data_IF_092549608167
#
_entry.id   IF_092549608167
#
_cell.length_a   1.000
_cell.length_b   1.000
_cell.length_c   1.000
_cell.angle_alpha   90.00
_cell.angle_beta   90.00
_cell.angle_gamma   90.00
#
_symmetry.space_group_name_H-M   'P 1'
#
loop_
_entity.id
_entity.type
_entity.pdbx_description
1 polymer ?
#
# COMPACT_ATOMS: atom_id res chain seq x y z
N UNK A 1 43.27 24.08 4.00
CA UNK A 1 42.15 22.62 4.39
C UNK A 1 41.60 22.99 5.85
N UNK A 2 39.81 22.99 5.25
CA UNK A 2 39.15 22.82 6.16
C UNK A 2 39.41 21.86 7.11
N UNK A 3 39.71 21.95 8.98
CA UNK A 3 39.49 20.90 9.63
C UNK A 3 38.47 20.26 9.57
N UNK A 4 38.52 18.71 9.35
CA UNK A 4 37.35 17.74 8.95
C UNK A 4 36.68 17.67 10.83
N UNK A 5 35.20 17.67 10.57
CA UNK A 5 34.50 17.34 11.77
C UNK A 5 34.95 15.91 11.65
N UNK A 6 34.63 15.80 13.60
CA UNK A 6 34.47 13.99 14.12
C UNK A 6 33.36 14.09 14.37
N UNK A 7 33.14 12.35 14.30
CA UNK A 7 32.14 11.65 14.65
C UNK A 7 31.03 12.18 16.16
N UNK A 8 30.18 12.39 15.92
CA UNK A 8 29.06 12.65 17.27
C UNK A 8 28.20 11.78 17.48
N UNK A 9 28.92 10.32 16.86
CA UNK A 9 28.12 8.96 17.56
C UNK A 9 29.22 8.18 17.93
N UNK A 10 28.42 7.27 18.48
CA UNK A 10 29.75 6.47 19.16
C UNK A 10 30.19 5.18 17.87
N UNK A 11 31.25 4.42 18.11
CA UNK A 11 31.64 3.34 16.99
C UNK A 11 30.31 2.18 17.14
N UNK A 12 30.26 1.78 18.45
CA UNK A 12 29.22 0.96 18.52
C UNK A 12 27.64 1.44 18.20
N UNK A 13 26.97 2.71 17.75
CA UNK A 13 26.12 3.22 17.06
C UNK A 13 26.30 2.58 15.46
N UNK A 14 27.17 3.21 15.40
CA UNK A 14 27.81 2.93 13.61
C UNK A 14 27.61 1.38 13.59
N UNK A 15 28.44 0.53 14.10
CA UNK A 15 29.00 -0.92 14.01
C UNK A 15 27.44 -1.46 14.18
N UNK A 16 26.34 -0.84 14.86
CA UNK A 16 25.03 -1.10 14.83
C UNK A 16 24.17 -1.39 13.12
N UNK A 17 24.48 -0.42 12.97
CA UNK A 17 23.89 -0.40 11.58
C UNK A 17 24.40 -1.39 10.54
N UNK A 18 25.17 -2.60 10.41
CA UNK A 18 25.79 -3.34 9.97
C UNK A 18 24.73 -4.15 10.15
N UNK A 19 24.42 -4.99 11.38
CA UNK A 19 23.79 -5.91 11.98
C UNK A 19 21.84 -5.49 11.62
N UNK A 20 21.85 -4.22 11.49
CA UNK A 20 20.67 -3.73 10.90
C UNK A 20 20.30 -3.83 9.75
N UNK A 21 21.58 -3.63 8.75
CA UNK A 21 21.77 -3.77 7.11
C UNK A 21 21.24 -5.67 6.71
N UNK A 22 22.13 -6.46 7.70
CA UNK A 22 21.68 -7.64 7.60
C UNK A 22 20.04 -7.88 7.84
N UNK A 23 19.40 -7.45 9.02
CA UNK A 23 18.32 -7.48 9.61
C UNK A 23 16.88 -6.99 8.87
N UNK A 24 17.90 -5.97 8.09
CA UNK A 24 16.24 -5.11 7.57
C UNK A 24 15.72 -5.77 6.44
N UNK A 25 16.18 -6.76 5.32
CA UNK A 25 15.95 -7.31 3.76
C UNK A 25 15.23 -8.61 4.76
N UNK A 26 15.52 -9.21 6.15
CA UNK A 26 14.65 -10.52 6.64
C UNK A 26 13.31 -9.47 6.84
N UNK A 27 13.27 -8.24 7.61
CA UNK A 27 11.88 -7.46 8.09
C UNK A 27 11.20 -6.94 6.72
N UNK A 28 12.03 -6.67 5.88
CA UNK A 28 11.10 -6.03 4.77
C UNK A 28 10.24 -7.18 4.06
N UNK A 29 11.25 -8.13 3.88
CA UNK A 29 10.53 -9.59 3.51
C UNK A 29 9.57 -10.51 3.58
N UNK A 30 9.45 -10.50 5.56
CA UNK A 30 8.71 -10.48 6.24
C UNK A 30 7.72 -9.61 6.12
N UNK A 31 7.55 -8.45 5.96
CA UNK A 31 6.66 -7.36 5.74
C UNK A 31 5.86 -7.55 4.38
N UNK A 32 6.99 -7.92 3.47
CA UNK A 32 6.13 -8.21 2.23
C UNK A 32 5.62 -9.42 2.12
N UNK A 33 6.12 -10.47 2.41
CA UNK A 33 5.28 -11.63 2.76
C UNK A 33 4.09 -11.69 3.37
N UNK A 34 3.64 -10.91 4.40
CA UNK A 34 2.51 -10.51 5.23
C UNK A 34 1.21 -10.05 4.28
N UNK A 35 1.94 -8.88 4.27
CA UNK A 35 1.02 -7.89 2.84
C UNK A 35 0.25 -8.71 1.36
N UNK A 36 1.75 -9.63 1.13
CA UNK A 36 1.10 -10.72 0.51
C UNK A 36 0.17 -11.70 0.26
N UNK A 37 0.39 -12.26 1.86
CA UNK A 37 -0.44 -13.47 2.32
C UNK A 37 -1.63 -12.79 2.89
N UNK A 38 -2.15 -11.34 2.78
CA UNK A 38 -3.00 -10.89 3.97
C UNK A 38 -4.08 -10.70 1.96
N UNK A 39 -3.29 -9.81 1.25
CA UNK A 39 -3.88 -9.90 -0.35
C UNK A 39 -4.37 -11.22 -0.70
N UNK A 40 -3.32 -11.90 -0.79
CA UNK A 40 -4.34 -13.50 -0.82
C UNK A 40 -5.14 -14.12 -0.32
N UNK A 41 -4.91 -14.54 0.89
CA UNK A 41 -6.46 -14.13 1.83
C UNK A 41 -7.58 -13.55 1.48
N UNK A 42 -7.33 -12.11 1.19
CA UNK A 42 -8.38 -11.11 0.98
C UNK A 42 -8.94 -11.83 -0.64
N UNK A 43 -8.36 -12.18 -1.31
CA UNK A 43 -8.37 -12.97 -2.87
C UNK A 43 -9.11 -14.10 -2.36
N UNK A 44 -8.73 -15.23 -1.50
CA UNK A 44 -9.06 -16.18 -1.38
C UNK A 44 -10.48 -16.10 -0.81
N UNK A 45 -10.51 -15.67 0.71
CA UNK A 45 -12.05 -15.05 1.10
C UNK A 45 -12.86 -14.41 0.37
N UNK A 46 -12.68 -13.93 -0.95
CA UNK A 46 -13.55 -13.29 -2.28
C UNK A 46 -13.74 -14.14 -3.02
N UNK A 47 -12.83 -14.97 -3.24
CA UNK A 47 -13.24 -16.66 -4.07
C UNK A 47 -14.30 -17.59 -3.73
N UNK A 48 -14.15 -17.42 -2.35
CA UNK A 48 -15.46 -18.05 -1.17
C UNK A 48 -16.18 -17.40 -1.08
N UNK A 49 -16.69 -16.41 -1.40
CA UNK A 49 -17.81 -15.41 -1.38
C UNK A 49 -18.65 -14.78 -2.61
N UNK A 50 -18.01 -14.74 -3.84
CA UNK A 50 -18.83 -13.60 -5.15
C UNK A 50 -18.33 -14.30 -5.99
N UNK A 51 -17.58 -14.98 -6.65
CA UNK A 51 -16.77 -15.26 -7.89
C UNK A 51 -16.16 -16.84 -8.20
N UNK A 52 -15.85 -17.57 -9.03
CA UNK A 52 -15.14 -18.56 -9.68
C UNK A 52 -13.89 -17.65 -10.31
N UNK A 53 -12.97 -17.02 -9.62
CA UNK A 53 -11.36 -16.37 -9.87
C UNK A 53 -11.14 -17.31 -10.73
N UNK A 54 -10.54 -17.13 -12.10
CA UNK A 54 -10.17 -17.74 -12.87
C UNK A 54 -8.52 -18.71 -12.45
N UNK A 55 -8.37 -19.48 -12.83
CA UNK A 55 -7.06 -20.12 -12.51
C UNK A 55 -5.99 -19.61 -13.13
N UNK A 56 -6.33 -19.07 -13.91
CA UNK A 56 -5.60 -17.80 -14.67
C UNK A 56 -5.23 -16.79 -13.69
N UNK A 57 -6.05 -16.28 -13.04
CA UNK A 57 -5.88 -14.99 -12.33
C UNK A 57 -4.90 -15.17 -11.33
N UNK A 58 -5.04 -16.78 -10.54
CA UNK A 58 -4.42 -17.19 -9.11
C UNK A 58 -2.82 -17.35 -9.89
N UNK A 59 -2.70 -17.98 -11.05
CA UNK A 59 -1.10 -18.21 -11.54
C UNK A 59 -0.81 -16.94 -11.89
N UNK A 60 -1.46 -15.59 -12.59
CA UNK A 60 -0.58 -14.42 -12.38
C UNK A 60 0.31 -13.94 -11.16
N UNK A 61 -1.03 -13.91 -10.14
CA UNK A 61 -0.59 -13.48 -8.81
C UNK A 61 0.11 -14.60 -8.13
N UNK A 62 0.23 -15.93 -8.19
CA UNK A 62 1.27 -16.72 -8.07
C UNK A 62 3.04 -16.46 -8.59
N UNK A 63 2.71 -16.33 -9.60
CA UNK A 63 4.27 -15.51 -10.71
C UNK A 63 4.62 -13.89 -10.10
N UNK A 64 3.91 -12.97 -9.95
CA UNK A 64 3.75 -11.58 -9.82
C UNK A 64 4.64 -12.11 -8.18
N UNK A 65 4.47 -13.00 -7.37
CA UNK A 65 4.82 -13.07 -6.07
C UNK A 65 6.05 -13.96 -5.93
N UNK A 66 5.84 -14.83 -7.66
CA UNK A 66 7.25 -15.75 -6.92
C UNK A 66 8.32 -14.25 -7.60
N UNK A 67 8.29 -13.47 -8.67
CA UNK A 67 8.99 -12.67 -9.58
C UNK A 67 9.64 -11.12 -7.62
N UNK A 68 8.32 -11.03 -7.08
CA UNK A 68 8.76 -10.08 -6.30
C UNK A 68 9.88 -10.67 -5.32
N UNK A 69 9.38 -12.05 -4.79
CA UNK A 69 10.26 -12.67 -3.83
C UNK A 69 12.15 -13.10 -4.10
N UNK A 70 11.71 -13.91 -5.78
CA UNK A 70 13.07 -13.73 -6.13
C UNK A 70 14.12 -12.53 -6.65
N UNK A 71 13.13 -11.34 -6.87
CA UNK A 71 13.92 -10.10 -7.30
C UNK A 71 14.58 -10.01 -5.81
N UNK A 72 13.52 -9.54 -4.75
CA UNK A 72 13.88 -9.12 -3.48
C UNK A 72 15.29 -9.90 -3.00
N UNK A 73 15.05 -11.19 -3.34
CA UNK A 73 16.77 -12.31 -2.81
C UNK A 73 17.58 -11.71 -3.47
N UNK A 74 17.26 -11.96 -4.94
CA UNK A 74 18.79 -11.61 -5.74
C UNK A 74 18.76 -9.82 -5.52
N UNK A 75 17.98 -9.46 -5.02
CA UNK A 75 18.84 -7.90 -4.86
C UNK A 75 19.38 -7.86 -3.47
N UNK A 76 18.67 -8.29 -2.41
CA UNK A 76 19.44 -8.34 -1.12
C UNK A 76 21.08 -9.02 -1.16
N UNK A 77 20.85 -10.35 -2.44
CA UNK A 77 22.44 -10.97 -2.08
C UNK A 77 23.30 -9.92 -2.80
N UNK A 78 22.84 -8.91 -3.78
CA UNK A 78 23.58 -7.93 -4.69
C UNK A 78 24.48 -6.52 -3.38
N UNK A 79 22.99 -6.18 -2.93
CA UNK A 79 23.30 -5.12 -1.95
C UNK A 79 23.85 -5.45 -0.82
N UNK A 80 23.84 -5.92 -0.35
CA UNK A 80 23.85 -6.13 1.58
C UNK A 80 25.22 -6.43 2.12
N UNK A 81 26.22 -7.44 1.02
CA UNK A 81 27.63 -7.95 1.18
C UNK A 81 28.04 -6.29 0.64
N UNK A 82 27.64 -5.14 -0.45
CA UNK A 82 28.23 -4.65 -0.98
C UNK A 82 28.13 -3.45 0.46
N UNK A 83 26.92 -2.91 0.65
CA UNK A 83 26.82 -1.84 2.34
C UNK A 83 27.34 -2.66 3.42
N UNK A 84 27.90 -4.09 3.76
CA UNK A 84 28.57 -4.46 4.91
C UNK A 84 30.14 -3.78 4.52
N UNK A 85 30.93 -4.34 3.55
CA UNK A 85 32.20 -3.71 3.07
C UNK A 85 32.24 -2.23 2.90
N UNK A 86 30.82 -1.38 2.78
CA UNK A 86 31.03 0.09 2.75
C UNK A 86 30.69 0.73 3.65
N UNK A 87 30.40 0.51 4.94
CA UNK A 87 29.91 0.53 6.27
C UNK A 87 31.85 0.79 7.26
N UNK A 88 32.67 -0.15 7.27
CA UNK A 88 34.21 0.47 7.91
C UNK A 88 34.79 1.53 7.21
N UNK A 89 34.60 1.62 5.61
CA UNK A 89 35.20 2.79 4.90
C UNK A 89 34.91 4.31 5.17
N UNK A 90 33.14 4.35 5.51
CA UNK A 90 32.86 5.69 5.71
C UNK A 90 33.35 5.75 6.78
N UNK A 91 33.29 4.98 8.15
CA UNK A 91 33.92 5.42 9.29
C UNK A 91 35.42 5.48 9.50
N UNK A 92 36.58 5.09 8.76
CA UNK A 92 37.81 5.50 8.63
C UNK A 92 38.09 6.35 8.03
N UNK A 93 36.77 6.98 6.85
CA UNK A 93 36.70 8.37 5.59
C UNK A 93 36.70 9.22 6.58
N UNK A 94 36.32 9.21 8.02
CA UNK A 94 35.18 10.16 8.48
C UNK A 94 33.94 11.19 7.60
N UNK A 95 33.34 10.13 7.53
CA UNK A 95 31.96 10.42 6.45
C UNK A 95 32.20 10.63 5.16
N UNK A 96 33.50 10.67 4.46
CA UNK A 96 33.75 11.41 3.68
C UNK A 96 33.44 10.13 2.32
N UNK A 97 32.01 9.79 2.23
CA UNK A 97 32.01 8.30 1.20
C UNK A 97 30.72 9.09 0.62
N UNK A 98 30.40 8.73 -0.66
CA UNK A 98 29.43 8.53 -1.44
C UNK A 98 28.28 7.68 -0.94
N UNK A 99 26.78 8.24 -0.36
CA UNK A 99 25.97 6.99 -0.15
C UNK A 99 25.49 6.16 -1.00
N UNK A 100 25.61 6.55 -2.61
CA UNK A 100 25.09 5.76 -3.50
C UNK A 100 25.65 4.66 -4.63
N UNK A 101 26.78 6.03 -5.07
CA UNK A 101 27.67 4.97 -5.57
C UNK A 101 28.63 3.99 -4.64
N UNK A 102 28.59 4.29 -3.57
CA UNK A 102 29.21 3.46 -1.82
C UNK A 102 31.17 3.81 -2.25
N UNK A 103 31.91 4.58 -3.05
CA UNK A 103 32.69 5.26 -3.27
C UNK A 103 33.21 6.26 -1.56
N UNK A 104 34.71 6.53 -1.51
CA UNK A 104 35.42 7.07 -0.90
C UNK A 104 35.23 8.92 -1.66
N UNK A 105 35.05 9.96 -0.96
CA UNK A 105 35.54 11.41 -1.48
C UNK A 105 36.22 12.12 -1.06
N UNK A 106 37.51 11.52 -0.12
CA UNK A 106 38.02 12.21 0.53
C UNK A 106 39.38 12.88 -0.10
N UNK A 107 39.73 11.70 -0.90
CA UNK A 107 40.86 12.08 -1.75
C UNK A 107 40.54 12.47 -3.16
N UNK A 108 39.52 12.43 -3.85
CA UNK A 108 38.58 12.53 -5.11
C UNK A 108 37.33 12.48 -5.19
N UNK A 109 36.79 13.96 -5.97
CA UNK A 109 35.42 13.80 -6.12
C UNK A 109 34.75 12.32 -6.85
N UNK A 110 33.36 12.23 -6.40
CA UNK A 110 32.49 11.27 -7.00
C UNK A 110 32.35 11.39 -8.47
N UNK A 111 32.76 10.44 -9.45
CA UNK A 111 32.27 10.45 -10.61
C UNK A 111 30.85 10.37 -11.24
N UNK A 112 29.78 10.05 -10.34
CA UNK A 112 28.72 10.41 -10.45
C UNK A 112 27.73 11.35 -9.77
N UNK A 113 27.82 11.78 -8.93
CA UNK A 113 27.82 12.96 -7.88
C UNK A 113 28.35 14.17 -7.70
N UNK A 114 29.39 14.25 -7.91
CA UNK A 114 30.34 15.27 -7.60
C UNK A 114 31.38 15.90 -6.20
N UNK A 115 30.49 14.93 -5.44
CA UNK A 115 30.62 15.03 -3.98
C UNK A 115 32.51 14.88 -3.64
N UNK A 116 32.57 15.45 -2.44
CA UNK A 116 33.81 15.66 -2.14
C UNK A 116 34.34 15.74 -0.54
N UNK A 117 35.39 15.99 -0.47
CA UNK A 117 35.57 16.23 1.15
C UNK A 117 34.92 17.76 1.59
N UNK A 118 34.88 18.73 0.17
CA UNK A 118 34.11 19.97 0.71
C UNK A 118 32.51 19.58 1.74
N UNK A 119 31.92 18.51 1.10
CA UNK A 119 30.76 18.19 1.59
C UNK A 119 30.75 17.32 2.85
N UNK A 120 31.97 17.08 3.27
CA UNK A 120 31.64 16.55 4.85
C UNK A 120 30.85 16.63 5.45
N UNK A 121 30.34 17.92 5.83
CA UNK A 121 29.30 17.87 7.11
C UNK A 121 27.96 17.78 6.45
N UNK A 122 27.98 17.37 5.54
CA UNK A 122 26.42 17.03 4.89
C UNK A 122 26.33 15.94 5.23
N UNK A 123 27.55 15.09 4.72
CA UNK A 123 27.86 13.47 4.49
C UNK A 123 27.93 13.04 5.68
N UNK A 124 28.48 13.76 6.88
CA UNK A 124 28.58 13.31 8.41
C UNK A 124 27.13 13.08 9.12
N UNK A 125 26.28 14.61 9.05
CA UNK A 125 25.01 13.80 9.16
C UNK A 125 23.64 13.36 8.24
N UNK A 126 24.24 13.01 7.32
CA UNK A 126 23.35 11.76 6.72
C UNK A 126 23.60 10.48 7.73
N UNK A 127 25.13 10.06 7.52
CA UNK A 127 25.51 8.81 8.55
C UNK A 127 25.13 8.94 9.63
N UNK A 128 25.32 9.90 10.61
CA UNK A 128 24.99 9.82 11.45
C UNK A 128 23.50 9.97 12.23
N UNK A 129 22.80 10.80 11.05
CA UNK A 129 21.12 10.07 11.34
C UNK A 129 20.49 8.70 11.40
N UNK A 130 21.52 8.36 9.85
CA UNK A 130 21.43 6.62 9.79
C UNK A 130 21.88 5.85 11.00
N UNK A 131 22.76 6.09 11.49
CA UNK A 131 23.68 4.95 12.76
C UNK A 131 22.43 5.44 14.13
N UNK A 132 21.84 6.52 13.90
CA UNK A 132 20.90 6.98 15.19
C UNK A 132 19.81 6.60 15.20
N UNK A 133 19.36 6.22 13.92
CA UNK A 133 17.98 6.08 13.33
C UNK A 133 17.01 7.31 13.45
N UNK A 134 17.47 8.40 13.56
CA UNK A 134 16.74 9.43 13.40
C UNK A 134 16.25 9.75 12.14
N UNK A 135 14.57 8.94 11.54
CA UNK A 135 14.25 9.51 10.48
C UNK A 135 14.00 10.36 9.92
N UNK A 136 13.65 11.64 10.91
CA UNK A 136 13.60 12.79 10.39
C UNK A 136 14.83 13.47 9.91
N UNK A 137 16.09 13.61 10.96
CA UNK A 137 17.45 14.12 10.50
C UNK A 137 17.97 13.38 8.85
N UNK A 138 17.60 12.08 9.12
CA UNK A 138 17.99 10.99 7.90
C UNK A 138 16.92 11.55 6.43
N UNK A 139 15.83 11.82 6.76
CA UNK A 139 15.17 12.45 5.19
C UNK A 139 15.61 13.49 5.03
N UNK A 140 15.93 14.48 6.00
CA UNK A 140 16.17 16.31 5.86
C UNK A 140 17.59 16.37 5.11
N UNK A 141 18.66 15.41 5.74
CA UNK A 141 19.91 15.36 5.72
C UNK A 141 20.49 14.39 3.84
N UNK A 142 19.78 13.42 4.00
CA UNK A 142 18.85 12.93 2.45
C UNK A 142 18.91 14.23 1.17
N UNK A 143 17.74 14.42 1.70
CA UNK A 143 17.26 15.47 0.86
C UNK A 143 18.33 16.78 0.71
N UNK A 144 18.99 17.23 1.56
CA UNK A 144 19.63 17.95 1.55
C UNK A 144 21.27 17.80 0.75
N UNK A 145 21.55 16.36 0.95
CA UNK A 145 22.31 15.95 0.29
C UNK A 145 22.54 15.63 -1.53
N UNK A 146 21.28 15.25 -1.89
CA UNK A 146 20.62 15.18 -2.84
C UNK A 146 20.96 16.10 -4.25
N UNK A 147 20.08 17.47 -3.48
CA UNK A 147 19.75 18.75 -3.76
C UNK A 147 21.52 19.30 -4.32
N UNK A 148 22.61 19.23 -2.82
CA UNK A 148 23.92 19.31 -3.32
C UNK A 148 24.83 18.54 -4.26
N UNK A 149 24.62 17.40 -4.89
CA UNK A 149 24.68 16.38 -5.75
C UNK A 149 23.68 17.16 -7.19
N UNK A 150 22.93 17.41 -6.95
CA UNK A 150 22.22 18.03 -8.11
C UNK A 150 22.90 19.14 -9.07
N UNK A 151 23.11 20.06 -7.71
CA UNK A 151 23.94 20.76 -8.10
C UNK A 151 25.39 20.96 -8.55
N UNK A 152 26.01 20.09 -8.14
CA UNK A 152 27.69 19.54 -8.75
C UNK A 152 27.55 18.77 -9.76
N UNK A 153 26.53 18.21 -10.23
CA UNK A 153 26.51 17.42 -11.22
C UNK A 153 25.30 17.10 -11.58
N UNK A 154 24.78 18.10 -13.03
CA UNK A 154 23.25 17.67 -13.36
C UNK A 154 23.64 16.62 -13.95
N UNK A 155 22.59 15.88 -14.29
CA UNK A 155 22.01 14.67 -15.10
C UNK A 155 22.14 14.79 -16.76
N UNK A 156 23.32 13.75 -17.07
CA UNK A 156 23.57 14.30 -18.27
C UNK A 156 23.02 13.15 -18.84
N UNK A 157 21.99 12.25 -18.66
CA UNK A 157 21.08 11.34 -19.14
C UNK A 157 19.99 11.65 -19.26
N UNK A 158 19.15 12.08 -20.54
CA UNK A 158 17.70 12.44 -20.90
C UNK A 158 16.81 11.37 -20.11
N UNK A 159 16.84 10.07 -20.00
CA UNK A 159 16.43 9.40 -18.71
C UNK A 159 15.88 9.76 -17.92
N UNK A 160 17.14 10.20 -16.71
CA UNK A 160 17.35 10.69 -15.59
C UNK A 160 16.83 11.98 -15.51
N UNK A 161 16.93 12.86 -16.60
CA UNK A 161 15.86 13.91 -16.23
C UNK A 161 14.66 13.48 -16.37
N UNK A 162 13.87 12.67 -17.51
CA UNK A 162 12.21 12.80 -17.30
C UNK A 162 11.92 11.82 -15.79
N UNK A 163 12.88 11.00 -15.33
CA UNK A 163 12.66 10.20 -13.78
C UNK A 163 12.93 10.97 -13.01
N UNK A 164 13.78 12.18 -12.73
CA UNK A 164 13.28 13.36 -11.79
C UNK A 164 12.32 13.78 -12.16
N UNK A 165 11.58 14.37 -13.34
CA UNK A 165 10.73 15.30 -13.35
C UNK A 165 9.57 14.55 -13.21
N UNK A 166 8.83 13.23 -13.58
CA UNK A 166 8.07 12.88 -12.41
C UNK A 166 8.02 12.00 -11.57
N UNK A 167 8.87 11.47 -11.50
CA UNK A 167 8.95 11.08 -9.85
C UNK A 167 9.78 11.89 -9.06
N UNK A 168 10.50 12.90 -9.27
CA UNK A 168 11.15 13.95 -8.67
C UNK A 168 10.02 14.44 -7.48
N UNK A 169 8.64 14.98 -7.82
CA UNK A 169 7.71 15.69 -7.00
C UNK A 169 7.18 14.42 -5.86
N UNK A 170 7.01 13.45 -6.19
CA UNK A 170 6.67 12.04 -5.28
C UNK A 170 7.87 11.70 -4.59
N UNK A 171 8.73 11.61 -4.96
CA UNK A 171 9.82 11.73 -3.83
C UNK A 171 10.00 12.44 -3.22
N UNK A 172 9.90 14.02 -2.86
CA UNK A 172 9.85 14.94 -2.53
C UNK A 172 8.73 14.94 -1.10
N UNK A 173 7.64 14.81 -1.49
CA UNK A 173 6.21 14.91 -1.30
C UNK A 173 6.39 13.60 -0.36
N UNK A 174 6.47 12.65 -0.52
CA UNK A 174 7.22 11.33 -0.30
C UNK A 174 8.25 11.10 1.72
N UNK A 175 9.02 11.93 1.28
CA UNK A 175 10.71 12.27 1.90
C UNK A 175 9.88 13.60 3.00
N UNK A 176 9.24 14.23 2.57
CA UNK A 176 8.78 15.40 3.49
C UNK A 176 7.94 14.73 4.35
N UNK A 177 6.64 13.88 3.80
CA UNK A 177 5.58 13.27 4.80
C UNK A 177 6.30 12.38 5.82
N UNK A 178 7.18 11.51 5.09
CA UNK A 178 8.02 10.93 6.34
C UNK A 178 8.63 11.58 7.40
N UNK A 179 9.68 12.62 6.58
CA UNK A 179 10.10 13.29 7.70
C UNK A 179 9.61 13.76 8.95
N UNK A 180 8.42 14.57 8.65
CA UNK A 180 7.32 15.50 9.61
C UNK A 180 6.89 14.28 10.19
N UNK A 181 6.37 13.40 9.57
CA UNK A 181 5.51 12.36 10.73
C UNK A 181 6.29 12.00 11.47
N UNK A 182 8.04 11.30 10.98
CA UNK A 182 8.71 10.94 11.99
C UNK A 182 8.94 12.11 13.13
N UNK A 183 8.67 13.21 12.92
CA UNK A 183 9.08 14.55 14.05
C UNK A 183 8.27 14.41 15.41
N UNK A 184 9.53 14.19 16.69
CA UNK A 184 8.73 14.14 18.16
C UNK A 184 8.02 15.14 18.20
N UNK A 185 8.06 16.20 18.00
CA UNK A 185 7.42 17.54 18.34
C UNK A 185 6.38 18.14 17.34
N UNK A 186 6.37 17.51 15.95
CA UNK A 186 5.36 18.39 15.15
C UNK A 186 3.98 18.19 15.54
N UNK A 187 3.34 19.16 15.28
CA UNK A 187 1.97 19.19 15.48
C UNK A 187 0.83 18.84 14.62
N UNK A 188 0.27 18.16 14.93
CA UNK A 188 -0.99 16.96 14.47
C UNK A 188 -1.17 17.94 12.98
N UNK A 189 -1.12 19.20 12.88
CA UNK A 189 -1.85 19.94 12.06
C UNK A 189 -0.72 20.18 10.78
N UNK A 190 0.76 20.42 11.23
CA UNK A 190 1.98 20.00 10.66
C UNK A 190 2.09 18.58 9.91
N UNK A 191 1.53 17.97 10.72
CA UNK A 191 1.66 16.37 10.20
C UNK A 191 0.88 15.96 8.82
N UNK A 192 -0.21 16.16 8.98
CA UNK A 192 -1.49 16.24 8.29
C UNK A 192 -1.29 16.92 6.66
N UNK A 193 -0.59 18.24 6.65
CA UNK A 193 -0.79 19.37 5.65
C UNK A 193 0.83 18.91 5.11
N UNK A 194 2.04 17.93 5.97
CA UNK A 194 2.70 17.61 5.30
C UNK A 194 2.45 16.32 4.84
N UNK A 195 1.33 15.33 4.66
CA UNK A 195 1.16 14.34 4.08
C UNK A 195 0.00 14.67 3.21
N UNK A 196 -0.89 15.92 3.03
CA UNK A 196 -1.93 16.10 1.75
C UNK A 196 -1.25 15.84 0.42
N UNK A 197 0.13 16.13 0.13
CA UNK A 197 0.26 15.99 -1.13
C UNK A 197 1.28 14.60 -1.34
N UNK A 198 1.53 14.14 -0.31
CA UNK A 198 1.85 12.27 -0.67
C UNK A 198 0.62 11.85 -1.17
N UNK A 199 -0.61 11.57 0.09
CA UNK A 199 -1.84 11.41 -0.16
C UNK A 199 -2.65 11.42 -1.79
N UNK A 200 -2.38 12.80 -2.08
CA UNK A 200 -2.72 13.31 -3.33
C UNK A 200 -1.86 12.23 -4.57
N UNK A 201 -0.70 13.04 -4.62
CA UNK A 201 -0.01 11.72 -5.38
C UNK A 201 -0.04 10.15 -5.15
N UNK A 202 -0.62 9.80 -4.21
CA UNK A 202 -0.62 8.18 -4.25
C UNK A 202 -2.01 7.64 -4.41
N UNK A 203 -2.95 8.84 -4.37
CA UNK A 203 -4.62 8.73 -4.70
C UNK A 203 -4.35 8.64 -6.53
N UNK A 204 -3.52 9.58 -6.97
CA UNK A 204 -3.30 9.94 -8.53
C UNK A 204 -2.72 8.60 -9.13
N UNK A 205 -1.67 7.93 -8.60
CA UNK A 205 -1.27 6.85 -8.97
C UNK A 205 -2.08 5.82 -9.05
N UNK A 206 -2.71 5.37 -7.65
CA UNK A 206 -3.45 4.41 -7.58
C UNK A 206 -4.55 4.35 -8.43
N UNK A 207 -5.06 6.05 -9.01
CA UNK A 207 -6.43 5.99 -9.64
C UNK A 207 -6.05 5.50 -11.33
N UNK A 208 -4.23 6.39 -11.67
CA UNK A 208 -3.90 5.63 -13.07
C UNK A 208 -3.86 4.20 -13.37
N UNK A 209 -3.26 3.07 -11.67
CA UNK A 209 -3.29 1.80 -11.85
C UNK A 209 -4.54 1.18 -11.50
N UNK A 210 -5.39 1.69 -11.77
CA UNK A 210 -7.05 1.25 -11.37
C UNK A 210 -7.58 1.21 -12.71
N UNK A 211 -7.25 2.62 -13.75
CA UNK A 211 -7.54 2.95 -14.69
C UNK A 211 -6.94 1.76 -15.66
N UNK A 212 -5.92 1.92 -15.64
CA UNK A 212 -5.32 0.95 -16.61
C UNK A 212 -5.57 -0.73 -16.56
N UNK A 213 -5.69 -1.17 -15.57
CA UNK A 213 -6.44 -2.70 -14.99
C UNK A 213 -7.82 -2.56 -15.71
N UNK A 214 -8.43 -1.42 -15.35
CA UNK A 214 -9.96 -1.44 -15.94
C UNK A 214 -9.78 -1.87 -17.79
N UNK A 215 -9.36 -0.75 -18.04
CA UNK A 215 -9.28 -0.90 -19.53
C UNK A 215 -8.13 -2.35 -19.87
N UNK A 216 -7.48 -3.55 -19.53
CA UNK A 216 -6.96 -4.27 -19.65
C UNK A 216 -7.51 -5.58 -19.21
N UNK A 217 -8.10 -5.77 -17.82
CA UNK A 217 -8.42 -6.59 -17.59
C UNK A 217 -10.51 -6.51 -16.48
N UNK A 218 -10.88 -5.37 -17.07
CA UNK A 218 -12.21 -4.94 -17.24
C UNK A 218 -12.64 -4.85 -15.48
N UNK A 219 -14.26 -4.72 -15.66
CA UNK A 219 -14.48 -3.78 -14.30
C UNK A 219 -14.51 -4.70 -13.12
N UNK A 220 -14.90 -5.97 -13.12
CA UNK A 220 -15.12 -6.78 -11.90
C UNK A 220 -13.22 -7.02 -11.50
N UNK A 221 -12.45 -6.96 -12.11
CA UNK A 221 -10.67 -7.87 -11.93
C UNK A 221 -10.53 -5.82 -11.12
N UNK A 222 -10.68 -5.12 -11.78
CA UNK A 222 -10.43 -3.96 -11.11
C UNK A 222 -10.63 -3.48 -10.01
N UNK A 223 -12.56 -3.84 -9.32
CA UNK A 223 -12.77 -3.84 -8.09
C UNK A 223 -12.17 -4.56 -7.25
N UNK A 224 -11.85 -5.98 -7.65
CA UNK A 224 -10.87 -6.46 -6.60
C UNK A 224 -9.80 -6.15 -6.31
N UNK A 225 -9.03 -5.13 -7.50
CA UNK A 225 -7.39 -5.16 -7.32
C UNK A 225 -7.91 -3.51 -6.24
N UNK A 226 -8.87 -3.13 -6.36
CA UNK A 226 -9.34 -2.08 -5.52
C UNK A 226 -9.31 -2.42 -4.38
N UNK A 227 -10.13 -3.70 -3.79
CA UNK A 227 -10.72 -4.15 -2.37
C UNK A 227 -9.20 -4.91 -1.59
N UNK A 228 -7.96 -4.78 -1.87
CA UNK A 228 -6.95 -5.44 -1.51
C UNK A 228 -5.81 -3.95 -1.33
N UNK A 229 -5.72 -2.88 -1.99
CA UNK A 229 -4.53 -1.85 -1.87
C UNK A 229 -5.06 -0.64 -1.24
N UNK A 230 -6.57 -0.47 -1.40
CA UNK A 230 -6.81 0.89 -1.13
C UNK A 230 -6.96 1.30 0.38
N UNK A 231 -6.60 0.20 1.59
CA UNK A 231 -6.42 0.59 2.55
C UNK A 231 -5.05 1.33 2.69
N UNK A 232 -3.80 0.96 2.10
CA UNK A 232 -2.81 2.19 2.14
C UNK A 232 -2.99 3.81 2.08
N UNK A 233 -4.45 4.03 1.45
CA UNK A 233 -4.45 5.45 2.12
C UNK A 233 -4.93 6.02 3.10
N UNK A 234 -5.47 5.34 3.78
CA UNK A 234 -5.78 5.56 5.11
C UNK A 234 -5.21 5.49 5.97
N UNK A 235 -4.44 3.92 6.15
CA UNK A 235 -2.69 4.02 6.58
C UNK A 235 -2.12 5.25 6.94
N UNK A 236 -2.02 6.00 5.38
CA UNK A 236 -1.11 7.33 5.98
C UNK A 236 -1.20 8.13 6.28
N UNK A 237 -2.80 7.89 6.25
CA UNK A 237 -3.38 9.29 7.37
C UNK A 237 -3.02 8.90 8.50
N UNK A 238 -3.76 7.55 9.51
CA UNK A 238 -3.84 7.44 10.29
C UNK A 238 -2.62 7.05 11.12
N UNK A 239 -0.96 7.04 10.73
CA UNK A 239 0.60 7.20 10.64
C UNK A 239 0.49 8.65 10.67
N UNK A 240 0.15 9.53 10.24
CA UNK A 240 0.61 11.27 10.57
C UNK A 240 -0.48 11.32 11.55
N UNK A 241 -1.58 11.02 12.12
CA UNK A 241 -1.89 11.62 13.37
C UNK A 241 -1.36 10.54 14.47
N UNK A 242 -1.02 9.57 14.72
CA UNK A 242 -0.51 8.68 15.58
C UNK A 242 1.19 9.42 15.97
N UNK A 243 1.76 9.67 14.87
CA UNK A 243 2.89 9.92 14.51
C UNK A 243 4.34 9.24 14.99
N UNK A 244 5.53 9.84 15.37
CA UNK A 244 6.24 8.88 14.93
C UNK A 244 6.06 7.49 16.33
N UNK A 245 6.18 6.49 15.88
CA UNK A 245 6.36 5.13 17.22
C UNK A 245 7.43 5.13 17.73
N UNK A 246 8.48 5.56 17.58
CA UNK A 246 9.85 5.83 17.64
C UNK A 246 10.49 7.11 17.59
N UNK A 247 10.79 7.66 19.08
CA UNK A 247 11.55 8.83 19.05
C UNK A 247 13.47 8.87 19.20
N UNK A 248 14.09 9.79 18.81
CA UNK A 248 15.44 9.44 19.44
C UNK A 248 15.20 10.02 20.84
N UNK A 249 15.80 9.73 21.78
CA UNK A 249 16.10 10.18 23.12
C UNK A 249 18.17 10.12 23.35
N UNK A 250 18.41 10.12 24.62
CA UNK A 250 19.70 9.97 25.41
C UNK A 250 20.08 8.52 24.86
N UNK A 251 21.45 8.83 24.79
CA UNK A 251 22.00 7.30 24.88
C UNK A 251 21.66 6.51 26.38
N UNK A 252 21.77 5.18 25.69
CA UNK A 252 21.19 4.28 26.73
C UNK A 252 21.66 2.94 26.18
N UNK A 253 21.98 2.42 26.87
CA UNK A 253 22.47 0.39 27.21
C UNK A 253 21.47 -0.02 26.33
N UNK A 254 21.70 -0.59 25.39
CA UNK A 254 20.56 -1.42 24.49
C UNK A 254 19.94 -2.83 25.71
N UNK A 255 20.66 -3.83 26.01
CA UNK A 255 20.32 -4.32 27.21
C UNK A 255 19.31 -3.59 28.56
N UNK A 256 19.60 -3.09 29.25
CA UNK A 256 19.01 -2.36 30.63
C UNK A 256 18.15 -1.44 30.56
N UNK A 257 18.19 -0.51 28.91
CA UNK A 257 17.68 0.72 29.02
C UNK A 257 18.10 1.55 29.95
N UNK A 258 19.11 1.87 30.65
CA UNK A 258 19.32 2.77 31.50
C UNK A 258 20.57 3.95 30.89
N UNK A 259 20.13 5.00 31.52
CA UNK A 259 21.13 5.91 30.92
C UNK A 259 22.42 5.67 30.53
N UNK A 260 23.48 6.15 29.86
CA UNK A 260 24.62 6.35 29.93
C UNK A 260 25.50 7.93 30.00
N UNK A 261 26.24 7.68 31.12
CA UNK A 261 26.47 9.02 32.07
C UNK A 261 27.46 9.28 30.89
N UNK A 262 28.79 8.86 30.40
CA UNK A 262 29.34 9.48 29.24
C UNK A 262 28.85 9.34 27.69
N UNK A 263 29.26 10.00 26.68
CA UNK A 263 29.04 10.56 25.29
C UNK A 263 29.92 9.47 24.80
N UNK A 264 30.81 8.76 25.22
CA UNK A 264 31.46 7.22 24.69
C UNK A 264 31.79 6.30 25.72
N UNK A 265 30.89 5.56 26.38
CA UNK A 265 30.71 4.95 27.21
C UNK A 265 31.39 3.49 26.98
N UNK A 266 32.39 3.23 27.79
CA UNK A 266 33.06 1.49 27.39
C UNK A 266 32.10 0.69 28.24
N UNK A 267 31.13 1.19 29.70
CA UNK A 267 30.92 -0.13 30.04
C UNK A 267 29.37 0.62 30.55
N UNK A 268 28.35 -0.60 30.45
CA UNK A 268 27.13 0.00 31.56
C UNK A 268 27.37 -0.07 33.01
N UNK A 269 27.11 0.97 33.79
CA UNK A 269 27.18 1.08 35.25
C UNK A 269 26.18 0.07 35.92
N UNK A 270 25.36 0.03 35.22
CA UNK A 270 23.96 -0.76 36.08
C UNK A 270 23.71 -1.86 35.56
N UNK A 271 24.38 -2.56 35.03
CA UNK A 271 24.22 -4.26 34.27
C UNK A 271 25.41 -4.93 33.78
N UNK A 272 26.64 -3.43 34.01
CA UNK A 272 28.20 -4.33 33.29
C UNK A 272 28.39 -4.58 31.87
N UNK A 273 26.99 -4.73 31.12
CA UNK A 273 27.75 -4.82 29.89
C UNK A 273 28.68 -4.24 29.15
N UNK A 274 29.33 -4.50 27.72
CA UNK A 274 30.54 -4.15 26.83
C UNK A 274 29.62 -3.50 25.80
N UNK A 275 29.54 -1.64 26.58
CA UNK A 275 29.16 -1.12 25.34
C UNK A 275 29.98 -0.92 24.09
N UNK A 276 30.90 -1.16 23.63
CA UNK A 276 31.73 -1.51 22.51
C UNK A 276 31.44 -2.20 21.88
N UNK A 277 30.79 -3.37 22.00
CA UNK A 277 29.90 -4.20 21.08
C UNK A 277 28.94 -3.36 20.11
N UNK A 278 29.18 -4.39 18.93
CA UNK A 278 27.78 -3.40 17.81
C UNK A 278 26.73 -3.67 18.03
N UNK A 279 26.01 -2.48 18.61
CA UNK A 279 24.61 -1.94 18.68
C UNK A 279 24.38 -2.21 19.94
N UNK A 280 25.50 -2.14 21.39
CA UNK A 280 25.31 -2.53 22.75
C UNK A 280 24.65 -1.29 23.36
N UNK A 281 24.52 0.02 22.49
CA UNK A 281 23.91 1.43 22.76
C UNK A 281 23.13 1.63 21.68
N UNK A 282 21.79 2.40 22.09
CA UNK A 282 20.77 2.92 21.20
C UNK A 282 20.07 4.13 21.69
N UNK A 283 19.77 5.07 21.21
CA UNK A 283 18.47 6.25 21.20
C UNK A 283 17.63 6.31 21.12
N UNK A 284 16.96 4.76 20.59
CA UNK A 284 15.50 4.58 20.11
C UNK A 284 14.28 4.20 21.42
N UNK A 285 14.09 5.58 21.45
CA UNK A 285 12.71 5.23 22.68
C UNK A 285 11.79 4.58 22.39
N UNK A 286 10.87 3.74 22.46
CA UNK A 286 9.63 3.49 22.14
C UNK A 286 8.57 3.96 22.61
N UNK A 287 7.56 4.62 21.97
CA UNK A 287 6.42 5.34 22.79
C UNK A 287 5.81 4.32 23.75
N UNK A 288 4.70 5.31 24.57
CA UNK A 288 3.71 3.89 25.15
C UNK A 288 2.77 3.10 24.52
N UNK A 289 2.36 1.98 24.89
CA UNK A 289 1.48 0.78 24.38
C UNK A 289 0.17 1.62 23.68
N UNK A 290 -0.49 2.01 24.50
CA UNK A 290 -1.76 3.05 23.62
C UNK A 290 -1.31 3.23 22.71
N UNK A 291 -0.45 4.15 21.99
CA UNK A 291 -0.25 4.66 20.57
C UNK A 291 -0.13 3.51 19.63
N UNK A 292 0.56 2.45 20.03
CA UNK A 292 0.20 1.29 19.02
C UNK A 292 -0.92 0.83 19.01
N UNK A 293 -1.50 0.53 20.09
CA UNK A 293 -2.90 -0.01 19.83
C UNK A 293 -4.03 0.78 18.80
N UNK A 294 -3.58 2.07 19.03
CA UNK A 294 -4.53 2.85 17.93
C UNK A 294 -3.67 3.28 16.47
N UNK A 295 -2.72 2.77 16.31
CA UNK A 295 -1.86 2.19 15.16
C UNK A 295 -2.59 0.98 14.50
N UNK A 296 -3.08 0.10 15.31
CA UNK A 296 -3.59 -1.40 14.99
C UNK A 296 -5.43 -1.08 14.83
N UNK A 297 -5.75 -0.71 15.79
CA UNK A 297 -7.52 -0.49 16.08
C UNK A 297 -7.56 0.33 14.93
N UNK A 298 -7.30 2.00 14.58
CA UNK A 298 -7.88 2.78 13.72
C UNK A 298 -7.67 2.23 12.22
N UNK A 299 -6.67 1.88 11.98
CA UNK A 299 -6.74 0.97 10.23
C UNK A 299 -7.46 0.04 10.28
N UNK A 300 -7.71 -0.97 11.48
CA UNK A 300 -8.55 -2.40 11.60
C UNK A 300 -10.84 -1.84 11.25
N UNK A 301 -10.53 -0.64 11.82
CA UNK A 301 -11.66 0.14 12.08
C UNK A 301 -11.89 0.77 10.22
N UNK A 302 -10.75 1.96 9.83
CA UNK A 302 -10.84 1.67 8.70
C UNK A 302 -10.99 1.17 7.65
N UNK A 303 -10.33 -0.31 7.54
CA UNK A 303 -10.62 -1.35 6.97
C UNK A 303 -11.89 -2.08 6.82
N UNK A 304 -12.23 -2.18 8.20
CA UNK A 304 -13.58 -3.52 8.56
C UNK A 304 -14.99 -2.19 8.21
N UNK A 305 -14.58 -0.91 8.25
CA UNK A 305 -15.72 -0.02 7.69
C UNK A 305 -16.32 -0.69 6.20
N UNK A 306 -15.13 -0.50 5.06
CA UNK A 306 -15.54 -0.64 3.78
C UNK A 306 -15.50 -1.98 3.42
N UNK A 307 -14.81 -2.97 3.91
CA UNK A 307 -14.79 -4.50 3.97
C UNK A 307 -15.28 -5.28 4.23
N UNK A 308 -16.20 -4.88 5.50
CA UNK A 308 -17.32 -5.15 6.36
C UNK A 308 -18.63 -4.66 5.59
N UNK A 309 -18.36 -3.71 5.02
CA UNK A 309 -19.98 -3.16 4.34
C UNK A 309 -20.45 -4.23 4.14
N UNK A 310 -20.51 -5.79 4.10
CA UNK A 310 -21.80 -6.76 4.10
C UNK A 310 -22.12 -6.72 5.43
N UNK A 311 -21.90 -6.17 6.39
CA UNK A 311 -22.69 -6.40 7.52
C UNK A 311 -22.72 -4.81 7.70
N UNK A 312 -22.26 -3.35 7.70
CA UNK A 312 -22.75 -2.59 7.94
C UNK A 312 -23.95 -1.96 6.97
N UNK A 313 -23.49 -2.28 5.83
CA UNK A 313 -24.98 -1.76 4.92
C UNK A 313 -25.71 -2.41 5.58
N UNK A 314 -26.09 -4.12 5.86
CA UNK A 314 -27.01 -4.51 6.37
C UNK A 314 -27.62 -3.80 7.66
N UNK A 315 -27.33 -2.84 8.40
CA UNK A 315 -27.62 -2.64 9.52
C UNK A 315 -27.99 -1.20 8.94
N UNK A 316 -27.75 -0.01 7.30
CA UNK A 316 -28.79 0.81 7.04
C UNK A 316 -30.11 0.14 6.47
N UNK A 317 -30.66 0.97 6.81
CA UNK A 317 -32.44 1.35 5.62
C UNK A 317 -32.40 0.62 4.48
N UNK A 318 -33.24 0.14 4.13
CA UNK A 318 -33.58 -0.89 2.86
C UNK A 318 -33.44 0.20 1.37
N UNK A 319 -33.57 1.36 1.57
CA UNK A 319 -33.29 2.82 0.29
C UNK A 319 -32.56 3.28 0.20
N UNK A 320 -31.49 3.16 1.74
CA UNK A 320 -29.73 2.73 1.53
C UNK A 320 -29.35 1.74 0.88
N UNK A 321 -29.39 0.60 1.64
CA UNK A 321 -29.06 -0.86 1.08
C UNK A 321 -29.09 -0.58 -0.51
N UNK A 322 -30.06 -0.60 -0.87
CA UNK A 322 -30.33 -1.01 -2.28
C UNK A 322 -29.25 0.84 -3.18
N UNK A 323 -29.25 1.97 -2.64
CA UNK A 323 -28.91 2.81 -3.21
C UNK A 323 -27.08 2.30 -3.38
N UNK A 324 -26.64 1.85 -2.16
CA UNK A 324 -25.26 1.43 -1.90
C UNK A 324 -24.91 0.19 -3.16
N UNK A 325 -25.51 -0.40 -3.14
CA UNK A 325 -25.81 -1.80 -4.09
C UNK A 325 -26.58 -1.48 -5.12
N UNK A 326 -26.39 -0.42 -5.70
CA UNK A 326 -26.26 -0.01 -7.14
C UNK A 326 -25.15 0.05 -7.56
N UNK A 327 -23.87 1.02 -6.47
CA UNK A 327 -22.68 1.10 -6.42
C UNK A 327 -21.60 -0.11 -6.81
N UNK A 328 -21.97 -0.68 -5.80
CA UNK A 328 -21.22 -2.40 -5.25
C UNK A 328 -22.61 -3.24 -5.31
N UNK A 329 -21.85 -4.55 -5.64
CA UNK A 329 -22.31 -5.85 -5.40
C UNK A 329 -23.27 -6.17 -4.18
N UNK A 330 -24.33 -6.53 -4.70
CA UNK A 330 -25.28 -6.93 -3.72
C UNK A 330 -24.71 -8.31 -3.01
N UNK A 331 -24.86 -8.52 -1.76
CA UNK A 331 -24.69 -9.81 -0.99
C UNK A 331 -25.27 -11.52 -1.83
N UNK A 332 -25.13 -12.16 -2.01
CA UNK A 332 -25.76 -13.57 -2.51
C UNK A 332 -26.78 -13.84 -1.99
N UNK A 333 -27.04 -13.35 -0.59
CA UNK A 333 -28.57 -13.42 0.65
C UNK A 333 -29.04 -12.41 0.36
N UNK A 334 -28.62 -11.22 -0.33
CA UNK A 334 -29.49 -9.95 0.05
C UNK A 334 -30.72 -10.06 -0.60
N UNK A 335 -31.33 -10.82 -1.55
CA UNK A 335 -32.71 -10.49 -2.16
C UNK A 335 -33.31 -11.76 -1.30
N UNK A 336 -32.68 -12.98 -1.13
CA UNK A 336 -33.57 -14.06 -0.12
C UNK A 336 -33.27 -13.69 0.83
N UNK A 337 -33.21 -12.41 1.40
CA UNK A 337 -33.27 -12.30 3.06
C UNK A 337 -34.77 -11.19 3.04
N UNK A 338 -35.12 -10.39 2.03
CA UNK A 338 -35.91 -9.70 1.76
C UNK A 338 -37.69 -10.38 1.86
N UNK A 339 -38.54 -9.71 2.90
CA UNK A 339 -39.82 -10.45 3.30
C UNK A 339 -40.31 -9.31 2.60
N UNK A 340 -41.04 -10.02 1.34
CA UNK A 340 -41.71 -8.78 0.35
C UNK A 340 -42.72 -8.47 0.87
N UNK A 341 -43.50 -9.44 1.72
CA UNK A 341 -44.66 -9.02 2.31
C UNK A 341 -44.71 -8.10 3.35
N UNK A 342 -43.48 -7.36 3.66
CA UNK A 342 -43.24 -6.84 4.61
C UNK A 342 -42.50 -5.02 4.06
N UNK A 343 -42.12 -5.12 2.56
CA UNK A 343 -41.93 -4.10 1.90
C UNK A 343 -43.06 -2.98 1.65
N UNK A 344 -42.40 -1.70 1.10
CA UNK A 344 -43.53 -0.76 0.59
C UNK A 344 -43.30 -1.06 -0.62
N UNK A 345 -44.44 -0.47 -1.82
CA UNK A 345 -43.95 -0.51 -3.13
C UNK A 345 -43.17 0.12 -3.62
N UNK A 346 -42.85 0.93 -2.92
CA UNK A 346 -41.38 1.51 -3.66
C UNK A 346 -40.20 1.00 -2.99
N UNK A 347 -39.67 0.43 -2.09
CA UNK A 347 -38.75 0.09 -1.86
C UNK A 347 -38.82 -1.54 -2.31
N UNK A 348 -40.17 -2.17 -2.46
CA UNK A 348 -40.00 -3.22 -3.54
C UNK A 348 -39.71 -3.13 -5.62
N UNK A 349 -39.86 -1.71 -6.02
CA UNK A 349 -39.97 -1.61 -6.99
C UNK A 349 -38.44 -1.27 -7.25
N UNK A 350 -37.92 -0.48 -6.55
CA UNK A 350 -36.01 -0.43 -6.06
C UNK A 350 -35.36 -1.44 -6.17
N UNK A 351 -36.32 -2.45 -5.15
CA UNK A 351 -35.03 -3.83 -5.30
C UNK A 351 -34.81 -4.47 -6.16
N UNK A 352 -36.44 -4.54 -7.30
CA UNK A 352 -36.77 -5.37 -8.72
C UNK A 352 -35.80 -4.49 -9.76
N UNK A 353 -35.38 -3.30 -9.45
CA UNK A 353 -34.80 -2.44 -10.61
C UNK A 353 -33.38 -2.44 -10.47
N UNK A 354 -32.88 -3.01 -9.21
CA UNK A 354 -31.58 -3.04 -8.82
C UNK A 354 -31.29 -4.41 -9.39
N UNK A 355 -32.33 -5.48 -9.27
CA UNK A 355 -32.23 -6.74 -9.40
C UNK A 355 -31.90 -6.50 -10.93
N UNK A 356 -33.04 -6.09 -12.15
CA UNK A 356 -33.06 -6.32 -13.14
C UNK A 356 -31.53 -5.82 -13.56
N UNK A 357 -30.89 -4.59 -13.49
CA UNK A 357 -29.90 -4.13 -13.82
C UNK A 357 -28.65 -4.97 -13.31
N UNK A 358 -28.95 -5.82 -12.39
CA UNK A 358 -27.54 -6.89 -12.29
C UNK A 358 -27.70 -7.80 -12.96
N UNK A 359 -28.87 -8.36 -13.56
CA UNK A 359 -29.06 -9.38 -14.12
C UNK A 359 -28.68 -9.48 -16.04
N UNK A 360 -27.95 -8.20 -16.17
CA UNK A 360 -27.85 -7.54 -17.54
C UNK A 360 -26.56 -8.55 -18.18
N UNK A 361 -26.41 -8.73 -19.23
CA UNK A 361 -25.38 -9.79 -20.20
C UNK A 361 -23.79 -9.76 -19.22
N UNK A 362 -23.56 -8.50 -19.21
CA UNK A 362 -22.25 -8.14 -18.81
C UNK A 362 -22.26 -7.94 -17.17
N UNK A 363 -23.37 -8.10 -16.62
CA UNK A 363 -23.29 -8.08 -14.67
C UNK A 363 -22.78 -9.73 -14.09
N UNK A 364 -21.99 -9.81 -13.17
CA UNK A 364 -21.93 -10.83 -11.83
C UNK A 364 -22.98 -11.34 -11.93
N UNK A 365 -23.58 -12.49 -12.61
CA UNK A 365 -25.10 -12.75 -12.44
C UNK A 365 -24.71 -13.63 -11.02
N UNK A 366 -25.78 -13.04 -9.99
CA UNK A 366 -26.35 -14.18 -8.70
C UNK A 366 -26.97 -14.97 -9.39
N UNK A 367 -26.80 -16.24 -9.45
CA UNK A 367 -27.62 -17.57 -10.01
C UNK A 367 -28.92 -17.78 -8.78
N UNK A 368 -29.19 -17.01 -7.55
CA UNK A 368 -29.83 -17.50 -6.82
C UNK A 368 -31.10 -16.76 -6.40
N UNK A 369 -31.82 -15.51 -7.33
CA UNK A 369 -32.39 -14.56 -6.51
C UNK A 369 -33.97 -14.10 -7.24
N UNK A 370 -34.47 -15.58 -7.83
CA UNK A 370 -35.76 -15.55 -8.73
C UNK A 370 -36.46 -15.40 -8.13
N UNK A 371 -36.94 -15.53 -6.49
CA UNK A 371 -38.27 -16.25 -5.68
C UNK A 371 -38.37 -14.33 -4.92
N UNK A 372 -37.44 -13.65 -5.10
CA UNK A 372 -38.22 -12.26 -5.03
C UNK A 372 -38.70 -11.43 -5.59
N UNK A 373 -38.41 -11.31 -7.13
CA UNK A 373 -39.37 -10.65 -8.36
C UNK A 373 -40.58 -11.47 -8.57
N UNK A 374 -40.34 -13.46 -8.24
CA UNK A 374 -41.84 -13.94 -8.48
C UNK A 374 -42.75 -13.30 -7.37
N UNK A 375 -42.36 -13.58 -6.10
CA UNK A 375 -42.79 -12.37 -4.80
C UNK A 375 -43.62 -11.38 -4.92
N UNK A 376 -43.28 -10.16 -5.47
CA UNK A 376 -43.42 -9.01 -5.45
C UNK A 376 -44.22 -9.00 -6.46
N UNK A 377 -44.88 -9.57 -7.38
CA UNK A 377 -45.37 -10.00 -8.58
C UNK A 377 -46.96 -10.49 -7.96
N UNK A 378 -45.96 -11.32 -7.11
CA UNK A 378 -47.55 -12.35 -6.16
C UNK A 378 -48.29 -11.45 -5.41
N UNK A 379 -47.39 -10.62 -4.92
CA UNK A 379 -47.75 -9.73 -3.75
C UNK A 379 -48.16 -8.63 -4.52
N UNK A 380 -48.46 -7.86 -5.52
CA UNK A 380 -48.58 -6.65 -6.18
C UNK A 380 -48.09 -5.75 -5.90
N UNK A 381 -46.65 -5.60 -5.70
CA UNK A 381 -45.98 -4.50 -5.14
C UNK A 381 -45.04 -4.20 -6.13
N UNK A 382 -45.00 -4.56 -7.32
CA UNK A 382 -44.70 -4.26 -8.62
C UNK A 382 -45.23 -4.64 -9.63
N UNK A 383 -45.56 -4.33 -11.05
CA UNK A 383 -46.61 -3.93 -11.87
C UNK A 383 -46.37 -4.88 -12.52
N UNK A 384 -47.37 -5.51 -13.72
CA UNK A 384 -46.87 -7.02 -14.44
C UNK A 384 -45.34 -6.26 -15.80
N UNK A 385 -45.43 -5.29 -15.98
CA UNK A 385 -44.87 -4.40 -17.11
C UNK A 385 -43.24 -5.05 -16.42
N UNK A 386 -43.10 -4.80 -15.20
CA UNK A 386 -41.65 -5.36 -14.40
C UNK A 386 -41.07 -6.93 -15.14
N UNK A 387 -41.87 -7.70 -14.93
CA UNK A 387 -41.50 -8.89 -15.86
C UNK A 387 -41.18 -8.94 -16.93
N UNK A 388 -41.55 -8.03 -17.99
CA UNK A 388 -41.46 -7.92 -19.68
C UNK A 388 -40.05 -7.32 -19.79
N UNK A 389 -39.70 -6.02 -18.73
CA UNK A 389 -38.34 -5.22 -18.87
C UNK A 389 -37.11 -6.59 -18.22
N UNK A 390 -37.86 -7.16 -16.75
CA UNK A 390 -36.78 -8.02 -16.56
C UNK A 390 -36.42 -9.28 -17.27
N UNK A 391 -37.45 -9.82 -18.24
CA UNK A 391 -36.83 -10.88 -19.06
C UNK A 391 -35.80 -10.44 -20.50
N UNK A 392 -36.24 -8.60 -20.88
CA UNK A 392 -35.36 -8.03 -21.62
C UNK A 392 -34.17 -7.72 -21.42
N UNK A 393 -34.13 -7.86 -19.85
CA UNK A 393 -32.72 -7.48 -19.62
C UNK A 393 -32.22 -9.27 -19.23
N UNK A 394 -32.06 -10.09 -19.57
CA UNK A 394 -31.20 -10.75 -19.48
C UNK A 394 -31.52 -11.80 -20.27
N UNK A 395 -32.03 -11.68 -21.64
CA UNK A 395 -32.21 -12.56 -23.01
C UNK A 395 -30.71 -11.84 -23.49
N UNK A 396 -29.88 -12.69 -24.12
CA UNK A 396 -29.10 -13.19 -24.80
C UNK A 396 -29.63 -13.98 -26.03
N UNK A 397 -28.89 -12.99 -27.20
CA UNK A 397 -28.84 -13.91 -28.66
C UNK A 397 -27.97 -13.94 -29.10
N UNK A 398 -27.09 -15.03 -29.83
CA UNK A 398 -26.26 -15.37 -30.14
C UNK A 398 -26.76 -15.29 -32.13
N UNK A 399 -26.60 -14.37 -33.14
CA UNK A 399 -26.58 -14.30 -33.95
C UNK A 399 -25.79 -14.80 -35.07
N UNK A 400 -25.72 -16.22 -35.45
CA UNK A 400 -25.19 -16.72 -36.87
C UNK A 400 -25.57 -16.51 -37.85
N UNK A 401 -24.80 -16.12 -38.82
CA UNK A 401 -25.24 -15.43 -40.21
C UNK A 401 -24.45 -16.31 -41.54
N UNK A 402 -25.22 -17.14 -41.91
CA UNK A 402 -24.50 -17.82 -43.14
C UNK A 402 -25.62 -17.75 -43.80
N UNK A 403 -24.84 -17.55 -45.27
CA UNK A 403 -24.83 -17.27 -46.41
C UNK A 403 -25.04 -18.92 -47.58
N UNK A 404 -25.99 -19.31 -47.82
CA UNK A 404 -26.02 -20.44 -48.85
C UNK A 404 -26.88 -19.93 -50.01
N UNK A 405 -25.85 -20.26 -51.22
CA UNK A 405 -26.82 -20.24 -52.37
C UNK A 405 -26.64 -18.63 -52.60
N UNK A 406 -26.68 -17.94 -52.05
CA UNK A 406 -27.06 -16.49 -52.50
C UNK A 406 -28.42 -15.79 -51.93
N UNK A 407 -28.73 -17.03 -50.40
CA UNK A 407 -29.58 -16.76 -49.49
C UNK A 407 -28.86 -16.24 -47.93
N UNK A 408 -29.05 -15.36 -48.11
CA UNK A 408 -28.58 -15.19 -46.21
C UNK A 408 -29.41 -15.28 -45.19
N UNK A 409 -29.26 -16.15 -44.92
CA UNK A 409 -30.06 -16.78 -43.15
C UNK A 409 -29.30 -16.37 -41.86
N UNK A 410 -30.16 -15.87 -40.97
CA UNK A 410 -30.17 -15.65 -40.03
C UNK A 410 -30.72 -16.20 -38.62
N UNK A 411 -29.46 -17.34 -38.23
CA UNK A 411 -30.13 -17.99 -37.59
C UNK A 411 -30.09 -17.44 -35.87
N UNK A 412 -31.47 -16.99 -35.26
CA UNK A 412 -31.07 -16.14 -34.01
C UNK A 412 -31.02 -17.34 -32.87
N UNK A 413 -29.82 -17.79 -32.32
CA UNK A 413 -30.26 -18.42 -30.74
C UNK A 413 -30.47 -18.02 -30.00
N UNK A 414 -31.58 -17.53 -29.51
CA UNK A 414 -31.85 -16.93 -27.92
C UNK A 414 -31.21 -17.77 -26.81
N UNK A 415 -30.13 -17.24 -26.05
CA UNK A 415 -29.48 -17.70 -24.83
C UNK A 415 -30.32 -17.49 -23.89
N UNK A 416 -31.30 -18.05 -23.49
CA UNK A 416 -32.36 -17.83 -22.34
C UNK A 416 -32.08 -18.94 -21.33
N UNK A 417 -31.29 -18.27 -19.92
CA UNK A 417 -31.80 -19.28 -19.25
C UNK A 417 -32.58 -19.95 -19.05
N UNK A 418 -32.03 -21.39 -19.71
CA UNK A 418 -33.76 -22.31 -18.84
C UNK A 418 -34.16 -21.88 -17.58
N UNK A 419 -33.62 -21.08 -15.98
CA UNK A 419 -34.10 -20.64 -15.10
C UNK A 419 -34.94 -19.77 -15.07
N UNK A 420 -35.21 -18.95 -15.60
CA UNK A 420 -36.19 -17.61 -15.82
C UNK A 420 -37.63 -17.98 -16.41
N UNK A 421 -37.90 -18.87 -16.29
CA UNK A 421 -39.41 -18.91 -16.64
C UNK A 421 -39.90 -20.30 -15.99
N UNK A 422 -39.16 -21.18 -15.45
CA UNK A 422 -39.42 -22.58 -15.17
C UNK A 422 -39.57 -23.22 -16.35
N UNK A 423 -40.16 -24.44 -15.94
CA UNK A 423 -40.67 -25.55 -17.66
C UNK A 423 -42.22 -25.02 -18.22
#
# INVERSE_FOLDING_TARGET
MAELQDWNITKAEWDGVAQRVERAHFTFYMLVLAELLVAAGMCAAWYFLTAPISLRFLLWIALALVILVVGSVIWARRTTPRWLAFLPVVWEARACACPWCRTRVDSAPCEEHGLSAQEQPQLLAYFEAMATQNLHALTRANDELRRTALRLRRPTSKWKIVWECVFGPYRRANARAMGITAHPDASLATRLRATVPKLLMDSLGLAVVVGVAYFILGRSTSLAMLSGCWWILPMTLVMSVVGPLWRQGPLRCAKCQHLCADANPTRCNECGDDLTRPGAVTRKMRMPRSRWALVLVLPMLAIAIPTGGFGVVSLLPLTTRVWCYSWIEPSPLFFQTLNVATLSPEEAAACADLLIARAAPDGPRPLFDFDFLANALAFGMVPQSTQEVAARAVVMATLEVETVDGVTRAIVVPQLGESIFGP
#
